data_IF_670484930013
#
_entry.id   IF_670484930013
#
_cell.length_a   1.000
_cell.length_b   1.000
_cell.length_c   1.000
_cell.angle_alpha   90.00
_cell.angle_beta   90.00
_cell.angle_gamma   90.00
#
_symmetry.space_group_name_H-M   'P 1'
#
loop_
_entity.id
_entity.type
_entity.pdbx_description
1 polymer ?
#
# COMPACT_ATOMS: atom_id res chain seq x y z
N UNK A 1 -65.66 14.82 -45.15
CA UNK A 1 -64.83 14.79 -43.77
C UNK A 1 -64.07 13.77 -43.48
N UNK A 2 -62.75 14.11 -44.18
CA UNK A 2 -61.59 13.09 -43.37
C UNK A 2 -61.08 13.86 -42.31
N UNK A 3 -61.21 12.54 -41.13
CA UNK A 3 -60.12 13.36 -40.07
C UNK A 3 -58.97 12.70 -40.44
N UNK A 4 -57.72 13.38 -40.22
CA UNK A 4 -56.61 13.97 -39.96
C UNK A 4 -55.63 12.77 -38.66
N UNK A 5 -55.79 11.74 -38.84
CA UNK A 5 -55.25 11.25 -37.45
C UNK A 5 -53.40 11.72 -37.07
N UNK A 6 -53.13 12.51 -36.21
CA UNK A 6 -51.84 12.89 -35.88
C UNK A 6 -51.11 11.76 -34.99
N UNK A 7 -49.52 11.21 -35.93
CA UNK A 7 -49.21 10.26 -34.67
C UNK A 7 -48.28 10.92 -34.07
N UNK A 8 -48.12 10.99 -33.22
CA UNK A 8 -46.80 11.08 -31.79
C UNK A 8 -45.64 10.14 -31.84
N UNK A 9 -44.73 10.28 -32.67
CA UNK A 9 -43.18 10.06 -32.31
C UNK A 9 -42.86 9.64 -30.88
N UNK A 10 -42.59 9.35 -30.25
CA UNK A 10 -42.29 8.87 -28.70
C UNK A 10 -40.40 8.73 -29.51
N UNK A 11 -39.90 9.70 -29.17
CA UNK A 11 -38.17 9.64 -29.30
C UNK A 11 -37.43 9.16 -28.33
N UNK A 12 -37.32 7.90 -27.74
CA UNK A 12 -36.33 6.97 -26.67
C UNK A 12 -35.43 7.66 -27.11
N UNK A 13 -34.98 8.17 -25.69
CA UNK A 13 -33.47 8.99 -25.66
C UNK A 13 -33.24 8.04 -24.60
N UNK A 14 -31.62 7.24 -25.49
CA UNK A 14 -31.24 6.42 -24.91
C UNK A 14 -30.38 7.61 -23.49
N UNK A 15 -30.40 6.29 -22.45
CA UNK A 15 -29.16 7.37 -21.30
C UNK A 15 -27.73 6.97 -22.11
N UNK A 16 -26.97 8.14 -22.12
CA UNK A 16 -25.54 8.34 -22.60
C UNK A 16 -25.03 8.02 -21.12
N UNK A 17 -24.41 7.22 -20.91
CA UNK A 17 -23.49 6.43 -19.56
C UNK A 17 -22.32 7.35 -20.33
N UNK A 18 -22.37 8.63 -19.13
CA UNK A 18 -21.19 9.56 -18.74
C UNK A 18 -20.26 8.75 -18.00
N UNK A 19 -19.50 7.94 -18.64
CA UNK A 19 -18.04 7.08 -17.82
C UNK A 19 -17.85 8.23 -16.93
N UNK A 20 -17.49 7.66 -15.94
CA UNK A 20 -16.97 8.97 -14.82
C UNK A 20 -15.16 8.94 -15.35
N UNK A 21 -14.75 10.03 -15.83
CA UNK A 21 -13.40 10.17 -15.60
C UNK A 21 -12.62 10.46 -15.16
N UNK A 22 -11.60 9.13 -14.74
CA UNK A 22 -11.14 8.72 -13.45
C UNK A 22 -9.98 10.49 -13.02
N UNK A 23 -9.76 10.84 -11.78
CA UNK A 23 -9.37 12.29 -11.89
C UNK A 23 -7.95 12.32 -11.77
N UNK A 24 -7.32 13.06 -12.50
CA UNK A 24 -5.82 13.07 -12.51
C UNK A 24 -5.33 12.71 -11.74
N UNK A 25 -3.98 11.60 -11.77
CA UNK A 25 -3.07 11.42 -10.17
C UNK A 25 -2.70 12.77 -10.12
N UNK A 26 -2.01 13.12 -8.68
CA UNK A 26 -1.19 13.49 -8.10
C UNK A 26 0.09 13.43 -7.82
N UNK A 27 0.54 14.73 -7.84
CA UNK A 27 2.49 14.55 -7.85
C UNK A 27 2.80 13.06 -7.42
N UNK A 28 2.26 13.04 -6.07
CA UNK A 28 2.83 11.68 -5.17
C UNK A 28 2.19 10.50 -5.77
N UNK A 29 0.86 10.59 -6.28
CA UNK A 29 0.45 9.57 -7.17
C UNK A 29 1.11 9.27 -8.35
N UNK A 30 1.57 9.81 -9.13
CA UNK A 30 2.33 10.03 -10.25
C UNK A 30 3.81 9.07 -9.65
N UNK A 31 4.44 10.22 -8.86
CA UNK A 31 5.74 8.85 -8.44
C UNK A 31 5.19 7.32 -8.13
N UNK A 32 4.46 7.47 -6.99
CA UNK A 32 4.02 5.91 -6.71
C UNK A 32 4.08 5.12 -7.68
N UNK A 33 3.40 5.54 -9.14
CA UNK A 33 2.93 4.44 -9.81
C UNK A 33 3.95 4.47 -10.83
N UNK A 34 5.27 5.20 -10.69
CA UNK A 34 6.28 5.60 -11.75
C UNK A 34 7.15 4.32 -10.93
N UNK A 35 7.31 4.41 -9.66
CA UNK A 35 8.12 3.22 -8.48
C UNK A 35 7.35 2.18 -8.66
N UNK A 36 6.37 1.77 -8.34
CA UNK A 36 5.62 0.79 -8.71
C UNK A 36 5.69 -0.12 -10.38
N UNK A 37 5.80 0.45 -11.04
CA UNK A 37 6.43 -0.37 -12.41
C UNK A 37 7.94 -0.52 -12.59
N UNK A 38 8.37 0.16 -12.59
CA UNK A 38 10.15 0.31 -12.18
C UNK A 38 10.39 -1.02 -11.51
N UNK A 39 9.72 -1.28 -10.00
CA UNK A 39 10.24 -2.28 -9.13
C UNK A 39 9.07 -3.38 -9.32
N UNK A 40 8.06 -3.25 -10.04
CA UNK A 40 7.24 -4.45 -10.67
C UNK A 40 8.12 -5.42 -11.77
N UNK A 41 8.91 -4.58 -12.66
CA UNK A 41 9.55 -4.37 -13.96
C UNK A 41 10.87 -5.43 -13.90
N UNK A 42 11.46 -4.70 -12.29
CA UNK A 42 12.99 -5.92 -11.91
C UNK A 42 12.39 -7.14 -11.45
N UNK A 43 11.56 -7.12 -10.56
CA UNK A 43 11.10 -8.69 -9.95
C UNK A 43 10.13 -8.97 -10.39
N UNK A 44 10.08 -8.88 -11.74
CA UNK A 44 8.56 -9.88 -11.69
C UNK A 44 9.21 -11.17 -12.01
N UNK A 45 9.80 -11.56 -12.83
CA UNK A 45 10.15 -13.16 -12.07
C UNK A 45 10.02 -13.66 -10.90
N UNK A 46 9.99 -13.09 -9.61
CA UNK A 46 9.66 -13.58 -8.69
C UNK A 46 8.21 -13.07 -7.88
N UNK A 47 7.60 -12.67 -8.78
CA UNK A 47 6.00 -12.80 -8.23
C UNK A 47 5.00 -13.54 -9.14
N UNK A 48 3.62 -13.93 -8.89
CA UNK A 48 2.72 -14.54 -9.28
C UNK A 48 1.48 -13.53 -9.61
N UNK A 49 1.48 -12.69 -8.86
CA UNK A 49 0.40 -11.28 -9.59
C UNK A 49 1.25 -10.17 -9.80
N UNK A 50 0.94 -9.65 -10.77
CA UNK A 50 1.60 -8.06 -10.67
C UNK A 50 0.38 -6.70 -10.95
N UNK A 51 -0.88 -7.22 -10.41
CA UNK A 51 -1.98 -6.50 -11.10
C UNK A 51 -2.05 -5.08 -9.67
N UNK A 52 -1.50 -5.63 -8.56
CA UNK A 52 -1.55 -5.04 -7.39
C UNK A 52 -0.09 -4.35 -6.64
N UNK A 53 0.61 -3.10 -6.71
CA UNK A 53 1.66 -3.09 -5.85
C UNK A 53 2.03 -2.60 -4.30
N UNK A 54 2.41 -3.24 -3.53
CA UNK A 54 2.21 -2.00 -2.24
C UNK A 54 3.73 -1.45 -2.60
N UNK A 55 3.32 -0.10 -2.04
CA UNK A 55 4.63 0.86 -2.44
C UNK A 55 4.51 1.82 -0.28
N UNK A 56 5.70 1.40 0.05
CA UNK A 56 5.82 1.69 1.38
C UNK A 56 6.66 3.26 1.00
N UNK A 57 6.72 4.55 0.80
CA UNK A 57 6.97 5.69 1.18
C UNK A 57 7.48 6.31 2.43
N UNK A 58 8.72 5.87 2.93
CA UNK A 58 9.26 6.24 4.58
C UNK A 58 9.67 7.47 4.26
N UNK A 59 9.61 7.95 3.00
CA UNK A 59 10.32 9.68 2.75
C UNK A 59 9.28 10.44 4.01
N UNK A 60 8.19 10.16 4.10
CA UNK A 60 6.79 10.51 4.76
C UNK A 60 6.94 10.51 6.25
N UNK A 61 6.53 11.17 7.16
CA UNK A 61 6.02 10.87 8.32
C UNK A 61 4.63 10.00 8.85
N UNK A 62 4.84 9.35 9.78
CA UNK A 62 3.76 8.24 10.06
C UNK A 62 2.11 9.12 10.39
N UNK A 63 2.26 10.58 10.51
CA UNK A 63 1.01 10.89 10.27
C UNK A 63 0.47 11.08 8.88
N UNK A 64 1.15 10.53 8.06
CA UNK A 64 0.46 10.86 6.62
C UNK A 64 0.53 9.80 6.29
N UNK A 65 -0.40 9.09 5.18
CA UNK A 65 -0.77 8.38 4.66
C UNK A 65 0.40 7.70 3.87
N UNK A 66 1.19 6.61 3.83
CA UNK A 66 2.84 6.61 3.86
C UNK A 66 2.63 4.93 2.60
N UNK A 67 1.69 4.46 3.00
CA UNK A 67 1.35 2.86 2.47
C UNK A 67 0.63 3.03 1.29
N UNK A 68 0.78 2.72 0.27
CA UNK A 68 0.14 3.17 -1.43
C UNK A 68 -0.29 1.62 -1.69
N UNK A 69 -1.63 1.74 -2.21
CA UNK A 69 -1.59 0.24 -3.35
C UNK A 69 -2.26 1.18 -5.16
N UNK A 70 -1.09 0.70 -5.54
CA UNK A 70 -0.72 1.19 -6.82
C UNK A 70 -1.70 -0.22 -7.77
N UNK A 71 -2.62 -0.07 -8.20
CA UNK A 71 -3.64 -0.76 -9.00
C UNK A 71 -3.09 -0.87 -10.34
N UNK A 72 -1.84 -1.66 -11.02
CA UNK A 72 -1.61 -1.80 -12.14
C UNK A 72 -2.68 -1.64 -13.40
N UNK A 73 -3.35 -2.12 -13.39
CA UNK A 73 -4.55 -2.58 -14.58
C UNK A 73 -5.72 -1.01 -14.93
N UNK A 74 -5.72 -0.53 -13.44
CA UNK A 74 -7.31 0.53 -13.47
C UNK A 74 -5.91 2.06 -13.35
N UNK A 75 -4.44 2.01 -13.17
CA UNK A 75 -4.03 3.62 -12.82
C UNK A 75 -4.27 3.87 -12.26
N UNK A 76 -4.54 3.54 -10.82
CA UNK A 76 -5.16 3.89 -9.76
C UNK A 76 -4.19 4.21 -8.43
N UNK A 77 -4.80 5.15 -7.44
CA UNK A 77 -3.42 4.86 -6.76
C UNK A 77 -4.02 5.17 -5.08
N UNK A 78 -4.47 4.31 -3.87
CA UNK A 78 -4.84 4.30 -2.85
C UNK A 78 -4.09 4.56 -1.69
N UNK A 79 -4.15 5.44 -0.82
CA UNK A 79 -3.27 5.64 0.34
C UNK A 79 -3.82 5.40 1.50
N UNK A 80 -3.07 4.78 2.70
CA UNK A 80 -3.01 4.04 3.93
C UNK A 80 -1.87 4.76 4.91
N UNK A 81 -2.29 4.59 6.24
CA UNK A 81 -1.35 5.11 6.71
C UNK A 81 -0.44 3.46 7.46
N UNK A 82 0.73 3.28 7.49
CA UNK A 82 2.05 2.73 7.96
C UNK A 82 2.74 2.83 9.13
N UNK A 83 2.62 2.23 10.54
CA UNK A 83 3.84 2.25 11.18
C UNK A 83 4.97 1.42 10.28
N UNK A 84 6.25 1.66 11.14
CA UNK A 84 7.43 1.29 10.78
C UNK A 84 7.91 0.68 12.71
N UNK A 85 9.62 0.15 12.11
CA UNK A 85 10.02 -0.48 13.24
C UNK A 85 10.34 0.54 14.21
N UNK A 86 10.49 0.50 15.79
CA UNK A 86 11.14 1.26 16.92
C UNK A 86 12.94 1.46 16.36
N UNK A 87 13.29 0.80 15.82
CA UNK A 87 14.63 0.59 15.61
C UNK A 87 15.01 1.57 14.49
N UNK A 88 13.87 1.52 13.53
CA UNK A 88 14.10 3.08 12.48
C UNK A 88 13.50 4.16 13.20
N UNK A 89 13.03 4.42 14.38
CA UNK A 89 12.83 5.74 14.90
C UNK A 89 13.29 5.97 15.89
N UNK A 90 14.08 5.63 16.76
CA UNK A 90 14.30 5.58 18.25
C UNK A 90 13.97 6.80 19.18
N UNK A 91 13.78 7.80 18.88
CA UNK A 91 13.08 8.94 19.59
C UNK A 91 11.80 9.06 19.06
N UNK A 92 11.20 8.25 18.70
CA UNK A 92 9.77 8.45 18.12
C UNK A 92 9.41 9.85 17.32
N UNK A 93 10.16 10.33 16.89
CA UNK A 93 9.57 11.34 16.39
C UNK A 93 8.64 11.03 15.12
N UNK A 94 8.24 10.38 14.67
CA UNK A 94 7.52 10.07 13.71
C UNK A 94 7.73 9.77 12.12
N UNK A 95 9.09 10.18 12.14
CA UNK A 95 10.19 9.81 10.72
C UNK A 95 10.86 8.34 10.86
N UNK A 96 10.88 8.15 9.81
CA UNK A 96 12.15 7.19 9.53
C UNK A 96 13.37 6.79 9.24
N UNK A 97 14.20 7.02 10.22
CA UNK A 97 15.54 7.42 9.70
C UNK A 97 16.19 6.64 9.68
N UNK A 98 16.49 5.48 9.67
CA UNK A 98 17.38 4.50 9.13
C UNK A 98 16.67 2.81 9.08
N UNK A 99 17.18 2.24 7.61
CA UNK A 99 16.45 1.18 7.74
C UNK A 99 17.73 0.11 7.98
N UNK A 100 17.09 -1.21 8.56
CA UNK A 100 17.99 -1.88 8.37
C UNK A 100 17.53 -3.93 8.26
N UNK A 101 18.75 -4.82 7.63
CA UNK A 101 18.06 -5.90 7.43
C UNK A 101 19.00 -6.73 8.75
N UNK A 102 19.94 -6.38 10.31
CA UNK A 102 20.29 -6.92 10.93
C UNK A 102 18.86 -7.45 11.90
N UNK A 103 19.41 -8.54 12.50
CA UNK A 103 18.69 -9.48 13.21
C UNK A 103 18.54 -8.81 14.41
N UNK A 104 17.64 -8.50 15.36
CA UNK A 104 17.38 -7.99 16.24
C UNK A 104 16.89 -6.20 16.37
N UNK A 105 17.74 -5.90 14.96
CA UNK A 105 17.36 -4.50 14.92
C UNK A 105 16.25 -3.44 15.41
N UNK A 106 15.19 -4.39 15.63
CA UNK A 106 13.57 -3.87 15.49
C UNK A 106 13.53 -2.55 14.25
N UNK A 107 14.60 -2.36 13.32
CA UNK A 107 14.31 -1.45 12.30
C UNK A 107 13.41 -2.32 10.86
N UNK A 108 12.62 -1.03 10.41
CA UNK A 108 12.27 -1.75 9.09
C UNK A 108 13.18 -1.72 7.77
N UNK A 109 12.78 -2.57 6.93
CA UNK A 109 14.33 -2.92 6.35
C UNK A 109 13.44 -2.86 4.92
N UNK A 110 14.74 -2.03 4.32
CA UNK A 110 14.25 -1.29 2.65
C UNK A 110 14.26 -2.34 1.35
N UNK A 111 14.03 -2.33 0.63
CA UNK A 111 13.29 -3.04 -0.85
C UNK A 111 12.49 -3.42 -1.04
N UNK A 112 12.91 -4.63 -2.32
CA UNK A 112 11.27 -5.36 -2.59
C UNK A 112 11.11 -6.50 -1.79
N UNK A 113 9.75 -6.81 -1.38
CA UNK A 113 9.71 -7.99 -1.03
C UNK A 113 8.50 -8.59 -1.94
N UNK A 114 8.25 -10.53 -1.45
CA UNK A 114 7.76 -10.74 -2.26
C UNK A 114 6.18 -11.28 -1.23
N UNK A 115 5.46 -10.82 -1.32
CA UNK A 115 4.19 -11.20 -0.25
C UNK A 115 3.70 -12.51 -0.38
N UNK A 116 3.82 -13.38 1.08
CA UNK A 116 3.40 -14.87 0.53
C UNK A 116 2.10 -15.06 1.40
N UNK A 117 1.80 -16.16 1.56
CA UNK A 117 0.54 -16.63 2.06
C UNK A 117 -0.01 -15.66 3.52
N UNK A 118 -0.65 -15.42 3.80
CA UNK A 118 -1.25 -14.97 5.17
C UNK A 118 -1.37 -16.37 6.07
N UNK A 119 -1.07 -16.28 7.39
CA UNK A 119 -1.44 -16.68 8.59
C UNK A 119 -2.18 -16.18 9.92
N UNK A 120 -2.48 -16.89 10.62
CA UNK A 120 -2.84 -16.56 12.11
C UNK A 120 -1.95 -16.70 13.07
N UNK A 121 -0.71 -15.34 13.21
CA UNK A 121 0.03 -15.85 14.32
C UNK A 121 0.02 -14.92 15.66
N UNK A 122 0.91 -14.31 16.05
CA UNK A 122 0.75 -13.61 17.51
C UNK A 122 0.10 -12.00 17.47
N UNK A 123 0.18 -11.43 15.92
CA UNK A 123 -0.62 -10.65 16.27
C UNK A 123 -1.83 -10.33 15.42
N UNK A 124 -2.22 -11.67 15.35
CA UNK A 124 -3.77 -12.40 15.11
C UNK A 124 -3.72 -12.62 13.04
N UNK A 125 -3.97 -12.31 11.92
CA UNK A 125 -3.86 -12.74 10.82
C UNK A 125 -2.43 -11.47 9.95
N UNK A 126 -1.82 -12.28 9.46
CA UNK A 126 -0.51 -11.49 9.36
C UNK A 126 -0.33 -12.27 7.12
N UNK A 127 0.60 -11.20 6.95
CA UNK A 127 0.92 -11.82 5.37
C UNK A 127 2.76 -11.64 5.51
N UNK A 128 3.18 -13.22 5.66
CA UNK A 128 4.37 -13.54 5.30
C UNK A 128 5.03 -12.48 4.39
N UNK A 129 6.44 -11.90 4.53
CA UNK A 129 7.42 -11.19 3.43
C UNK A 129 8.56 -11.90 3.53
N UNK A 130 8.65 -12.08 2.23
CA UNK A 130 10.48 -12.46 1.57
C UNK A 130 10.80 -11.70 0.80
N UNK A 131 11.94 -10.95 1.60
CA UNK A 131 13.11 -10.36 1.07
C UNK A 131 13.53 -10.60 -0.61
N UNK A 132 13.51 -9.84 -1.26
CA UNK A 132 14.26 -10.09 -2.97
C UNK A 132 15.81 -9.29 -3.15
N UNK A 133 15.58 -8.00 -1.87
CA UNK A 133 17.51 -7.53 -1.97
C UNK A 133 17.94 -8.08 -1.12
N UNK A 134 19.42 -7.73 -1.23
CA UNK A 134 20.70 -8.43 0.01
C UNK A 134 19.78 -6.96 1.15
N UNK A 135 19.09 -6.08 1.43
CA UNK A 135 19.02 -5.09 2.15
C UNK A 135 17.83 -5.48 2.77
N UNK A 136 16.94 -6.97 2.49
CA UNK A 136 15.80 -7.20 3.08
C UNK A 136 15.99 -8.74 3.27
N UNK A 137 17.30 -8.82 3.01
CA UNK A 137 17.19 -10.79 2.60
C UNK A 137 16.82 -11.62 4.08
N UNK A 138 17.15 -10.71 4.76
CA UNK A 138 16.60 -11.47 6.38
C UNK A 138 15.27 -11.25 7.06
N UNK A 139 14.34 -11.11 5.89
CA UNK A 139 13.07 -10.82 6.06
C UNK A 139 12.49 -11.92 6.53
N UNK A 140 12.26 -13.21 5.94
CA UNK A 140 11.82 -14.06 6.88
C UNK A 140 12.51 -14.61 8.26
N UNK A 141 13.35 -14.71 8.42
CA UNK A 141 14.23 -14.70 9.99
C UNK A 141 14.24 -13.63 10.41
N UNK A 142 13.93 -12.82 10.25
CA UNK A 142 13.25 -11.41 10.96
C UNK A 142 11.89 -11.54 11.68
N UNK A 143 11.39 -12.52 10.97
CA UNK A 143 9.72 -12.44 10.65
C UNK A 143 8.95 -10.93 10.55
N UNK A 144 9.68 -10.15 9.94
CA UNK A 144 9.21 -9.10 9.12
C UNK A 144 8.00 -9.62 8.33
N UNK A 145 6.64 -8.87 8.46
CA UNK A 145 5.55 -9.25 8.08
C UNK A 145 4.47 -7.63 8.24
N UNK A 146 3.56 -8.02 6.98
CA UNK A 146 1.83 -7.43 7.50
C UNK A 146 1.60 -7.40 8.29
N UNK A 147 0.90 -6.72 9.49
CA UNK A 147 -0.37 -6.85 10.47
C UNK A 147 -0.98 -5.91 11.30
N UNK A 148 -2.25 -6.73 11.41
CA UNK A 148 -3.10 -5.25 12.05
C UNK A 148 -2.44 -4.70 13.35
N UNK A 149 -2.82 -3.58 14.11
CA UNK A 149 -1.84 -3.09 14.97
C UNK A 149 -2.87 -1.78 15.51
N UNK A 150 -3.70 -1.85 16.57
CA UNK A 150 -4.46 -0.71 17.39
C UNK A 150 -3.35 0.41 17.14
N UNK A 151 -1.89 0.91 17.15
CA UNK A 151 -1.46 1.98 17.83
C UNK A 151 -0.87 2.47 16.07
N UNK A 152 -1.77 1.22 15.22
CA UNK A 152 -1.65 1.97 13.50
C UNK A 152 -3.04 2.62 13.33
N UNK A 153 -4.05 3.26 13.68
CA UNK A 153 -5.33 3.87 13.51
C UNK A 153 -4.61 5.22 13.42
N UNK A 154 -5.79 6.07 12.85
CA UNK A 154 -5.75 7.23 12.88
C UNK A 154 -6.10 8.18 13.97
N UNK A 155 -6.79 7.21 14.95
CA UNK A 155 -6.86 7.68 16.53
C UNK A 155 -5.56 8.04 16.82
N UNK A 156 -4.60 7.45 16.82
CA UNK A 156 -3.00 7.42 17.02
C UNK A 156 -2.82 8.73 16.17
N UNK A 157 -3.01 9.51 15.01
CA UNK A 157 -2.56 10.34 14.58
C UNK A 157 -3.19 11.57 15.59
N UNK A 158 -4.22 11.23 15.93
CA UNK A 158 -5.15 12.28 15.74
C UNK A 158 -4.85 12.70 17.48
N UNK A 159 -4.81 11.78 18.37
CA UNK A 159 -3.70 12.00 20.03
C UNK A 159 -2.49 12.45 20.26
N UNK A 160 -1.57 12.05 19.14
CA UNK A 160 0.04 11.79 19.45
C UNK A 160 0.53 12.33 18.32
N UNK A 161 -0.32 13.16 17.15
CA UNK A 161 0.33 13.49 16.10
C UNK A 161 1.61 12.44 14.94
N UNK A 162 1.46 10.98 15.74
CA UNK A 162 2.28 10.29 15.05
C UNK A 162 1.70 8.67 15.39
N UNK A 163 1.96 7.90 14.78
CA UNK A 163 1.41 6.23 15.05
C UNK A 163 2.48 5.70 15.90
N UNK A 164 1.98 4.72 16.53
CA UNK A 164 2.78 3.77 17.40
C UNK A 164 4.04 3.15 16.16
N UNK A 165 4.50 2.32 16.72
CA UNK A 165 5.90 1.64 16.44
C UNK A 165 5.84 0.25 16.53
N UNK A 166 6.30 -0.64 15.14
CA UNK A 166 6.42 -2.22 15.68
C UNK A 166 7.39 -2.87 15.80
N UNK A 167 8.16 -4.05 15.88
CA UNK A 167 9.54 -4.77 15.48
C UNK A 167 10.04 -4.80 14.39
N UNK A 168 10.12 -3.81 13.64
CA UNK A 168 10.32 -3.75 12.11
C UNK A 168 9.12 -4.09 10.85
N UNK A 169 7.96 -4.58 11.46
CA UNK A 169 7.25 -4.94 10.16
C UNK A 169 6.38 -4.08 10.04
N UNK A 170 5.42 -4.07 9.06
CA UNK A 170 4.73 -2.81 8.36
C UNK A 170 3.20 -2.74 9.01
N UNK A 171 2.87 -2.10 9.73
CA UNK A 171 1.73 -2.47 11.04
C UNK A 171 0.93 -1.39 10.44
N UNK A 172 -0.58 -2.04 10.26
CA UNK A 172 -1.47 -0.68 9.68
C UNK A 172 -2.94 -0.97 10.44
N UNK A 173 -3.72 -0.01 10.76
CA UNK A 173 -5.14 -0.02 11.07
C UNK A 173 -5.61 -1.18 10.61
N UNK A 174 -6.79 -1.35 11.94
CA UNK A 174 -7.21 -3.61 11.39
C UNK A 174 -7.83 -3.22 10.35
N UNK A 175 -9.02 -2.15 9.90
CA UNK A 175 -9.89 -2.05 8.59
C UNK A 175 -8.70 -1.88 7.24
N UNK A 176 -7.44 -0.95 7.72
CA UNK A 176 -6.81 -1.12 6.50
C UNK A 176 -6.10 -2.18 6.05
N UNK A 177 -5.47 -2.85 7.16
CA UNK A 177 -5.20 -3.97 7.01
C UNK A 177 -5.83 -5.37 6.31
N UNK A 178 -7.28 -5.10 6.45
CA UNK A 178 -8.09 -5.81 5.70
C UNK A 178 -8.10 -5.82 4.26
N UNK A 179 -7.77 -4.32 3.73
CA UNK A 179 -7.54 -4.21 2.75
C UNK A 179 -6.35 -4.69 2.16
N UNK A 180 -5.17 -4.61 2.70
CA UNK A 180 -3.84 -4.88 2.50
C UNK A 180 -3.89 -6.53 2.36
N UNK A 181 -4.77 -7.32 2.79
CA UNK A 181 -5.09 -9.07 2.95
C UNK A 181 -5.67 -9.14 1.70
N UNK A 182 -6.55 -8.53 0.87
CA UNK A 182 -7.20 -8.69 -0.05
C UNK A 182 -6.52 -7.99 -1.57
N UNK A 183 -5.79 -7.04 -1.46
CA UNK A 183 -5.04 -6.11 -2.40
C UNK A 183 -3.98 -6.97 -2.55
N UNK A 184 -2.71 -7.51 -1.31
CA UNK A 184 -1.39 -7.36 -1.36
C UNK A 184 -0.77 -9.39 -0.84
N UNK A 185 -1.90 -10.38 -0.39
CA UNK A 185 -1.47 -11.45 -0.27
C UNK A 185 -1.50 -12.64 -1.49
N UNK A 186 -0.43 -13.11 -1.41
CA UNK A 186 -0.18 -14.21 -2.41
C UNK A 186 0.69 -13.84 -3.55
N UNK A 187 1.74 -13.32 -3.52
CA UNK A 187 2.74 -13.50 -4.69
C UNK A 187 2.66 -12.10 -5.58
N UNK A 188 2.58 -10.88 -4.77
CA UNK A 188 2.66 -9.35 -4.93
C UNK A 188 3.94 -8.72 -4.28
N UNK A 189 4.32 -7.74 -5.15
CA UNK A 189 4.85 -7.12 -5.07
C UNK A 189 5.46 -6.06 -4.01
N UNK A 190 5.56 -6.14 -2.29
CA UNK A 190 5.91 -4.59 -1.50
C UNK A 190 6.84 -3.87 -2.09
N UNK A 191 7.08 -2.64 -2.10
CA UNK A 191 8.86 -2.21 -1.73
C UNK A 191 8.47 -1.03 -1.06
N UNK A 192 9.76 -0.92 -0.49
CA UNK A 192 9.92 0.29 0.56
C UNK A 192 10.88 0.45 0.69
N UNK A 193 11.09 1.87 0.73
CA UNK A 193 11.85 2.99 0.22
C UNK A 193 11.64 4.97 0.84
N UNK A 194 12.72 5.27 0.64
CA UNK A 194 11.87 6.87 1.00
C UNK A 194 11.79 7.08 -0.77
N UNK A 195 11.01 7.74 -1.62
CA UNK A 195 10.81 7.53 -2.66
C UNK A 195 11.17 9.07 -3.08
N UNK A 196 11.60 9.65 -1.94
CA UNK A 196 12.01 11.35 -2.68
C UNK A 196 10.90 12.10 -3.31
N UNK A 197 10.04 12.92 -3.13
CA UNK A 197 9.21 13.84 -3.74
C UNK A 197 10.14 15.29 -4.40
N UNK A 198 10.37 15.38 -5.73
CA UNK A 198 11.57 15.93 -6.30
C UNK A 198 10.42 17.42 -5.89
#
# INVERSE_FOLDING_TARGET
MLKAGAVAGAALACPVRVFAQASPLTGQQRRVMEVAREQLERVRDRLWRTDVVGVADFGLPSSQPRFHFADMEKGEVRSFLVAHGIGSDPEHDGFLHSFSNVEGSRATSRGAFVTNEWYKGKYGTSIRLAGVDPTNSNALDRAIVMHPAWYANEDMVAKWGKLGRSDGCFAMGEEQFNEALWHLSGGRLLYSDRLGIA
#
